data_IF_053688365137
#
_entry.id   IF_053688365137
#
_cell.length_a   1.000
_cell.length_b   1.000
_cell.length_c   1.000
_cell.angle_alpha   90.00
_cell.angle_beta   90.00
_cell.angle_gamma   90.00
#
_symmetry.space_group_name_H-M   'P 1'
#
loop_
_entity.id
_entity.type
_entity.pdbx_description
1 polymer ?
#
# COMPACT_ATOMS: atom_id res chain seq x y z
N UNK A 1 37.04 -18.08 -3.03
CA UNK A 1 36.10 -17.55 -1.88
C UNK A 1 34.55 -17.28 -2.59
N UNK A 2 33.43 -18.00 -2.55
CA UNK A 2 32.11 -18.01 -2.70
C UNK A 2 31.16 -17.70 -1.49
N UNK A 3 30.80 -16.47 -1.01
CA UNK A 3 30.13 -16.09 -0.37
C UNK A 3 28.95 -16.09 -0.66
N UNK A 4 28.14 -17.10 -1.07
CA UNK A 4 26.83 -17.10 -1.13
C UNK A 4 25.56 -16.59 0.16
N UNK A 5 25.52 -15.14 -0.35
CA UNK A 5 24.71 -14.22 0.20
C UNK A 5 23.24 -15.72 0.71
N UNK A 6 23.34 -15.96 1.43
CA UNK A 6 21.65 -16.59 2.15
C UNK A 6 21.33 -15.29 2.63
N UNK A 7 20.79 -14.41 1.51
CA UNK A 7 19.78 -13.91 1.99
C UNK A 7 18.48 -14.69 2.57
N UNK A 8 18.18 -15.08 3.60
CA UNK A 8 17.36 -15.64 4.70
C UNK A 8 16.23 -14.40 3.98
N UNK A 9 15.16 -14.71 3.36
CA UNK A 9 14.24 -14.15 2.79
C UNK A 9 13.16 -14.20 3.94
N UNK A 10 13.62 -13.06 5.03
CA UNK A 10 12.67 -12.66 5.88
C UNK A 10 11.36 -12.96 5.56
N UNK A 11 10.28 -13.91 6.05
CA UNK A 11 9.48 -13.94 5.21
C UNK A 11 8.60 -12.76 5.59
N UNK A 12 8.11 -12.44 4.27
CA UNK A 12 7.22 -11.39 4.04
C UNK A 12 6.16 -10.85 3.94
N UNK A 13 5.25 -10.21 4.85
CA UNK A 13 4.14 -9.72 5.09
C UNK A 13 3.56 -8.49 4.42
N UNK A 14 2.76 -9.31 3.69
CA UNK A 14 2.28 -7.92 2.31
C UNK A 14 0.88 -7.62 2.87
N UNK A 15 1.00 -6.01 2.94
CA UNK A 15 -0.77 -5.40 3.43
C UNK A 15 -0.66 -4.81 2.13
N UNK A 16 -1.57 -4.61 1.25
CA UNK A 16 -2.13 -4.00 0.31
C UNK A 16 -3.13 -2.97 0.77
N UNK A 17 -3.27 -1.71 1.03
CA UNK A 17 -3.73 -0.55 1.70
C UNK A 17 -5.03 -0.34 0.55
N UNK A 18 -6.23 -0.11 0.11
CA UNK A 18 -7.09 0.77 -1.41
C UNK A 18 -7.97 1.44 -0.39
N UNK A 19 -8.08 2.14 -0.75
CA UNK A 19 -8.31 3.62 -0.27
C UNK A 19 -9.41 4.44 -1.48
N UNK A 20 -10.18 4.61 -1.01
CA UNK A 20 -11.94 5.10 -1.64
C UNK A 20 -11.64 6.61 -1.49
N UNK A 21 -11.13 7.12 -2.38
CA UNK A 21 -10.89 8.38 -2.91
C UNK A 21 -12.43 9.50 -3.20
N UNK A 22 -12.43 8.43 -3.84
CA UNK A 22 -14.11 9.08 -4.17
C UNK A 22 -15.23 9.38 -2.82
N UNK A 23 -15.20 8.44 -1.97
CA UNK A 23 -16.27 8.78 -0.73
C UNK A 23 -15.03 9.66 0.03
N UNK A 24 -13.98 9.56 -0.29
CA UNK A 24 -12.98 11.16 0.95
C UNK A 24 -13.35 12.28 -0.14
N UNK A 25 -13.67 12.15 -1.10
CA UNK A 25 -13.85 13.60 -1.75
C UNK A 25 -15.37 14.04 -1.61
N UNK A 26 -15.90 12.55 -1.70
CA UNK A 26 -17.83 13.01 -1.14
C UNK A 26 -17.96 13.77 -0.07
N UNK A 27 -17.22 13.24 0.84
CA UNK A 27 -17.31 13.81 2.55
C UNK A 27 -16.74 15.04 2.67
N UNK A 28 -15.16 15.44 2.06
CA UNK A 28 -14.81 16.47 2.59
C UNK A 28 -14.98 18.00 1.35
N UNK A 29 -15.02 18.60 1.79
CA UNK A 29 -14.72 20.13 0.85
C UNK A 29 -13.99 20.31 0.32
N UNK A 30 -12.51 20.09 0.83
CA UNK A 30 -11.18 20.11 0.86
C UNK A 30 -10.48 19.21 1.17
N UNK A 31 -9.13 18.83 1.09
CA UNK A 31 -8.16 18.58 1.86
C UNK A 31 -6.75 19.56 1.61
N UNK A 32 -6.24 19.21 2.68
CA UNK A 32 -5.27 19.91 3.18
C UNK A 32 -4.01 20.23 1.87
N UNK A 33 -3.33 21.00 1.81
CA UNK A 33 -2.15 21.19 0.55
C UNK A 33 -1.33 21.49 1.08
N UNK A 34 -1.28 20.90 2.44
CA UNK A 34 0.65 21.07 3.28
C UNK A 34 0.58 19.68 3.69
N UNK A 35 1.34 19.13 3.27
CA UNK A 35 1.71 17.78 3.95
C UNK A 35 2.17 17.51 5.23
N UNK A 36 2.98 18.64 5.92
CA UNK A 36 2.67 18.79 7.49
C UNK A 36 1.57 18.89 8.25
N UNK A 37 0.99 19.19 7.76
CA UNK A 37 -0.77 19.39 8.49
C UNK A 37 -1.92 18.45 7.35
N UNK A 38 -1.90 17.08 7.34
CA UNK A 38 -2.82 16.57 6.54
C UNK A 38 -4.36 16.52 7.11
N UNK A 39 -5.43 16.34 6.46
CA UNK A 39 -6.62 16.57 6.79
C UNK A 39 -7.07 14.80 7.64
N UNK A 40 -7.60 15.04 8.81
CA UNK A 40 -7.77 13.74 9.21
C UNK A 40 -9.05 13.16 8.57
N UNK A 41 -8.90 11.76 7.96
CA UNK A 41 -10.11 11.01 7.26
C UNK A 41 -10.50 10.31 8.09
N UNK A 42 -11.74 9.23 8.01
CA UNK A 42 -12.47 8.25 8.89
C UNK A 42 -11.64 6.82 8.74
N UNK A 43 -11.83 5.98 9.10
CA UNK A 43 -10.77 4.41 9.15
C UNK A 43 -11.65 3.95 8.20
N UNK A 44 -13.05 4.12 8.28
CA UNK A 44 -14.06 3.21 7.02
C UNK A 44 -13.84 4.03 5.62
N UNK A 45 -12.92 4.61 5.34
CA UNK A 45 -12.80 4.89 3.81
C UNK A 45 -11.69 4.00 3.41
N UNK A 46 -10.88 3.07 4.15
CA UNK A 46 -9.67 2.45 4.26
C UNK A 46 -10.16 0.98 4.14
N UNK A 47 -9.75 0.17 2.86
CA UNK A 47 -9.95 -1.13 3.08
C UNK A 47 -8.10 -1.70 2.84
N UNK A 48 -8.31 -3.27 3.54
CA UNK A 48 -6.86 -3.91 3.65
C UNK A 48 -7.12 -5.09 3.30
N UNK A 49 -6.07 -5.35 2.81
CA UNK A 49 -5.93 -6.91 1.90
C UNK A 49 -4.61 -7.11 2.11
N UNK A 50 -4.41 -8.77 2.88
CA UNK A 50 -3.74 -9.33 3.68
C UNK A 50 -3.64 -11.06 2.96
N UNK A 51 -2.02 -11.44 3.01
CA UNK A 51 -2.13 -12.65 3.03
C UNK A 51 -2.78 -13.72 3.49
N UNK A 52 -3.32 -15.00 3.22
CA UNK A 52 -4.22 -15.54 4.08
C UNK A 52 -3.78 -16.14 5.63
N UNK A 53 -2.74 -16.15 5.97
CA UNK A 53 -2.32 -15.98 8.00
C UNK A 53 -2.73 -15.17 8.69
N UNK A 54 -3.28 -13.51 7.82
CA UNK A 54 -3.06 -12.35 8.26
C UNK A 54 -4.84 -12.01 8.63
N UNK A 55 -5.02 -11.55 9.46
CA UNK A 55 -6.48 -11.47 9.62
C UNK A 55 -7.10 -9.83 9.37
N UNK A 56 -7.77 -9.48 9.03
CA UNK A 56 -8.41 -8.09 9.00
C UNK A 56 -10.28 -8.40 9.93
N UNK A 57 -9.88 -7.66 10.79
CA UNK A 57 -11.21 -8.11 12.17
C UNK A 57 -11.50 -6.53 12.10
N UNK A 58 -12.92 -6.36 12.23
CA UNK A 58 -13.44 -7.37 11.40
C UNK A 58 -14.18 -7.07 10.20
N UNK A 59 -15.04 -8.87 10.06
CA UNK A 59 -15.98 -9.15 8.76
C UNK A 59 -16.56 -8.39 7.87
N UNK A 60 -16.76 -7.05 8.16
CA UNK A 60 -17.09 -5.84 7.31
C UNK A 60 -15.61 -4.94 7.32
N UNK A 61 -14.72 -4.98 5.81
CA UNK A 61 -13.81 -3.98 5.75
C UNK A 61 -14.21 -2.73 5.62
N UNK A 62 -12.99 -2.10 6.49
CA UNK A 62 -12.90 -0.80 7.01
C UNK A 62 -13.24 -0.27 8.75
N UNK A 63 -12.36 -0.94 9.27
CA UNK A 63 -12.48 -0.36 10.53
C UNK A 63 -10.97 -0.02 11.04
N UNK A 64 -10.56 -0.01 12.44
CA UNK A 64 -9.76 1.11 12.95
C UNK A 64 -8.29 -0.16 13.51
N UNK A 65 -8.54 -1.43 13.14
CA UNK A 65 -8.18 -2.13 13.75
C UNK A 65 -7.48 -3.30 12.33
N UNK A 66 -6.40 -3.45 12.65
CA UNK A 66 -5.72 -4.69 11.42
C UNK A 66 -4.53 -5.70 12.63
N UNK A 67 -4.77 -7.06 11.98
CA UNK A 67 -4.21 -7.76 13.01
C UNK A 67 -3.38 -8.62 12.08
N UNK A 68 -2.01 -8.23 12.32
CA UNK A 68 -0.74 -8.82 12.00
C UNK A 68 -0.34 -10.00 12.56
N UNK A 69 0.11 -11.35 12.02
CA UNK A 69 0.39 -12.36 12.46
C UNK A 69 1.67 -13.24 11.89
N UNK A 70 2.54 -13.17 12.96
CA UNK A 70 3.84 -13.48 12.04
C UNK A 70 4.70 -14.09 13.17
N UNK A 71 6.44 -14.26 12.39
CA UNK A 71 7.41 -14.42 13.52
C UNK A 71 8.00 -13.61 13.85
N UNK A 72 8.82 -13.45 15.32
CA UNK A 72 9.56 -12.51 15.49
C UNK A 72 11.13 -12.69 14.49
N UNK A 73 11.07 -11.08 13.66
CA UNK A 73 11.91 -10.72 12.73
C UNK A 73 11.11 -10.78 10.99
N UNK A 74 9.89 -11.45 11.27
CA UNK A 74 9.28 -11.11 9.84
C UNK A 74 9.22 -9.70 9.26
N UNK A 75 9.39 -9.21 8.07
CA UNK A 75 9.18 -8.25 7.79
C UNK A 75 7.46 -7.66 7.59
N UNK A 76 6.95 -6.88 7.52
CA UNK A 76 5.92 -6.17 7.11
C UNK A 76 5.86 -5.52 6.13
N UNK A 77 5.11 -5.45 4.87
CA UNK A 77 5.22 -4.59 4.12
C UNK A 77 3.54 -3.46 3.79
N UNK A 78 3.66 -2.32 3.87
CA UNK A 78 2.61 -1.50 3.60
C UNK A 78 2.68 -0.64 2.29
N UNK A 79 1.92 -1.35 1.33
CA UNK A 79 1.62 -0.67 0.11
C UNK A 79 -0.04 0.34 0.08
N UNK A 80 -0.18 1.07 -1.02
CA UNK A 80 -1.06 2.20 -1.22
C UNK A 80 -1.57 1.59 -2.46
N UNK A 81 -3.01 1.86 -2.41
CA UNK A 81 -3.64 1.88 -3.98
C UNK A 81 -4.90 2.55 -3.44
N UNK A 82 -5.10 3.18 -4.60
CA UNK A 82 -6.66 3.95 -5.10
C UNK A 82 -7.16 2.33 -5.72
N UNK A 83 -8.72 2.30 -5.00
CA UNK A 83 -9.38 1.33 -5.67
C UNK A 83 -9.17 0.98 -7.00
N UNK A 84 -8.90 2.51 -7.92
CA UNK A 84 -8.89 2.01 -9.24
C UNK A 84 -7.16 1.45 -9.54
N UNK A 85 -6.83 0.63 -8.84
CA UNK A 85 -5.62 0.73 -9.18
C UNK A 85 -4.28 1.77 -9.39
N UNK A 86 -4.95 3.07 -9.12
CA UNK A 86 -3.96 4.16 -9.45
C UNK A 86 -4.30 5.15 -10.81
N UNK A 87 -5.61 4.55 -11.52
CA UNK A 87 -5.65 5.23 -12.54
C UNK A 87 -6.83 6.46 -12.50
N UNK A 88 -7.89 6.27 -11.73
CA UNK A 88 -8.59 7.68 -11.76
C UNK A 88 -7.89 8.55 -10.71
N UNK A 89 -7.31 8.05 -9.95
CA UNK A 89 -6.69 8.61 -8.74
C UNK A 89 -5.16 7.57 -8.52
N UNK A 90 -4.37 8.77 -8.05
CA UNK A 90 -3.34 8.42 -7.84
C UNK A 90 -2.80 8.35 -6.14
N UNK A 91 -2.98 7.41 -5.29
CA UNK A 91 -2.49 7.98 -3.65
C UNK A 91 -0.81 7.09 -3.24
N UNK A 92 -0.31 7.75 -2.43
CA UNK A 92 1.17 7.66 -1.41
C UNK A 92 0.87 7.83 -0.42
N UNK A 93 0.81 6.47 0.45
CA UNK A 93 1.56 6.56 1.75
C UNK A 93 3.05 6.82 2.11
N UNK A 94 2.95 8.06 1.72
CA UNK A 94 4.30 8.68 2.03
C UNK A 94 4.95 9.07 3.17
N UNK A 95 4.53 8.88 4.38
CA UNK A 95 4.72 8.58 5.58
C UNK A 95 3.98 7.63 6.84
N UNK A 96 4.63 7.00 7.85
CA UNK A 96 4.04 6.22 8.41
C UNK A 96 4.61 6.42 9.51
N UNK A 97 3.77 6.34 10.50
CA UNK A 97 4.75 6.84 12.17
C UNK A 97 4.14 6.02 13.58
N UNK A 98 4.96 5.16 13.98
CA UNK A 98 4.53 4.61 15.07
C UNK A 98 4.10 6.18 15.96
N UNK A 99 2.87 6.02 16.63
CA UNK A 99 2.56 7.14 17.89
C UNK A 99 2.84 6.94 19.50
N UNK A 100 3.13 5.29 19.34
CA UNK A 100 3.37 4.89 20.95
C UNK A 100 4.66 4.49 21.08
N UNK A 101 5.14 4.29 22.05
CA UNK A 101 6.29 3.74 22.76
C UNK A 101 6.56 2.05 22.96
N UNK A 102 5.61 1.35 22.45
CA UNK A 102 5.47 -0.42 22.18
C UNK A 102 6.48 -0.65 21.28
N UNK A 103 7.06 -1.45 22.40
CA UNK A 103 8.39 -2.27 20.79
C UNK A 103 7.80 -3.57 20.40
N UNK A 104 7.08 -3.81 20.03
CA UNK A 104 5.85 -4.84 19.30
C UNK A 104 6.67 -5.13 18.12
N UNK A 105 7.15 -3.88 17.29
CA UNK A 105 7.52 -3.44 16.18
C UNK A 105 8.09 -2.29 15.66
N UNK A 106 8.66 -2.82 15.27
CA UNK A 106 9.92 -1.67 14.76
C UNK A 106 9.46 -0.03 14.69
N UNK A 107 10.18 0.99 14.15
CA UNK A 107 9.19 2.13 13.30
C UNK A 107 9.58 1.90 11.80
N UNK A 108 8.78 2.23 11.37
CA UNK A 108 8.45 2.04 9.97
C UNK A 108 9.50 2.85 9.29
N UNK A 109 10.02 2.35 7.94
CA UNK A 109 11.17 3.15 7.56
C UNK A 109 10.42 2.78 5.86
N UNK A 110 10.61 3.99 5.51
CA UNK A 110 10.48 4.13 3.63
C UNK A 110 11.39 3.28 3.13
N UNK A 111 11.24 2.48 2.02
CA UNK A 111 11.57 1.70 1.04
C UNK A 111 11.27 1.84 -0.48
N UNK A 112 12.44 2.73 -1.22
CA UNK A 112 11.89 3.09 -2.56
C UNK A 112 13.30 2.55 -3.65
N UNK A 113 12.56 1.50 -4.83
CA UNK A 113 13.39 0.61 -5.10
C UNK A 113 12.78 0.84 -6.91
N UNK A 114 13.94 0.30 -7.86
CA UNK A 114 13.59 0.16 -9.00
C UNK A 114 13.67 -0.88 -9.29
N UNK A 115 12.25 -1.77 -9.83
CA UNK A 115 12.46 -3.29 -10.63
C UNK A 115 11.81 -3.35 -11.73
N UNK A 116 11.86 -4.16 -12.68
CA UNK A 116 11.44 -4.87 -13.53
C UNK A 116 9.91 -5.53 -12.97
N UNK A 117 8.88 -5.16 -14.11
CA UNK A 117 7.16 -5.47 -13.57
C UNK A 117 7.14 -6.09 -15.06
N UNK A 118 6.40 -7.15 -14.88
CA UNK A 118 6.02 -8.10 -15.73
C UNK A 118 4.66 -7.25 -16.62
N UNK A 119 4.49 -6.55 -17.91
CA UNK A 119 3.11 -6.10 -18.51
C UNK A 119 2.58 -6.54 -19.63
N UNK A 120 1.29 -6.86 -20.22
CA UNK A 120 0.99 -7.55 -21.18
C UNK A 120 1.78 -6.59 -22.67
N UNK A 121 1.78 -7.19 -23.31
CA UNK A 121 2.27 -6.27 -24.92
C UNK A 121 1.00 -7.15 -25.78
N UNK A 122 0.30 -5.82 -26.58
CA UNK A 122 -0.64 -5.70 -27.20
C UNK A 122 0.26 -5.81 -28.74
N UNK A 123 -0.45 -6.63 -29.50
CA UNK A 123 -0.31 -6.99 -30.83
C UNK A 123 -0.31 -5.75 -32.05
N UNK A 124 0.99 -5.60 -32.03
CA UNK A 124 1.59 -4.32 -33.17
C UNK A 124 0.48 -3.21 -33.42
N UNK A 125 -0.51 -4.12 -34.50
CA UNK A 125 -1.30 -3.29 -35.16
C UNK A 125 -2.60 -2.51 -34.66
N UNK A 126 -2.85 -2.67 -33.22
CA UNK A 126 -3.88 -2.02 -32.33
C UNK A 126 -2.44 -1.44 -30.99
N UNK A 127 -1.95 -0.92 -31.27
CA UNK A 127 -0.95 -0.07 -30.47
C UNK A 127 -2.42 1.76 -30.50
N UNK A 128 -2.44 2.03 -29.86
CA UNK A 128 -3.38 3.45 -29.85
C UNK A 128 -2.23 4.26 -30.42
N UNK A 129 -2.26 5.33 -30.68
CA UNK A 129 -2.03 6.58 -30.96
C UNK A 129 -1.80 6.68 -29.27
N UNK A 130 -1.37 7.71 -28.71
CA UNK A 130 -0.94 7.78 -27.36
C UNK A 130 -2.44 8.64 -27.32
N UNK A 131 -2.67 7.97 -25.62
CA UNK A 131 -3.84 8.31 -24.76
C UNK A 131 -4.92 7.98 -25.34
N UNK A 132 -5.47 7.32 -26.21
CA UNK A 132 -6.74 6.68 -26.77
C UNK A 132 -6.85 5.04 -25.98
N UNK A 133 -7.99 4.99 -25.24
CA UNK A 133 -8.63 3.90 -24.67
C UNK A 133 -9.45 3.05 -25.60
N UNK A 134 -8.64 1.81 -26.20
CA UNK A 134 -9.05 0.79 -26.88
C UNK A 134 -9.79 -0.27 -26.15
N UNK A 135 -11.01 -0.43 -26.66
CA UNK A 135 -12.19 -1.47 -25.97
C UNK A 135 -12.14 -2.52 -27.29
N UNK A 136 -11.51 -3.81 -26.67
CA UNK A 136 -11.50 -4.93 -27.41
C UNK A 136 -12.43 -6.29 -26.53
N UNK A 137 -13.27 -6.82 -27.42
CA UNK A 137 -14.15 -8.35 -26.98
C UNK A 137 -12.90 -9.25 -26.38
N UNK A 138 -11.81 -9.32 -26.79
CA UNK A 138 -10.52 -9.83 -26.22
C UNK A 138 -9.66 -9.41 -26.30
N UNK A 139 -8.67 -8.54 -25.41
CA UNK A 139 -7.18 -8.38 -25.91
C UNK A 139 -6.48 -9.68 -26.75
N UNK A 140 -5.75 -8.81 -27.37
CA UNK A 140 -4.68 -10.05 -28.68
C UNK A 140 -3.28 -9.33 -28.33
N UNK A 141 -2.89 -10.50 -27.33
CA UNK A 141 -1.78 -10.25 -26.63
C UNK A 141 -0.54 -10.76 -27.36
N UNK A 142 0.26 -10.43 -27.55
CA UNK A 142 1.63 -11.43 -28.02
C UNK A 142 2.44 -12.09 -27.18
N UNK A 143 2.67 -11.18 -26.29
CA UNK A 143 4.10 -11.47 -25.27
C UNK A 143 3.93 -10.68 -24.06
N UNK A 144 4.54 -10.81 -22.56
CA UNK A 144 4.74 -9.91 -21.94
C UNK A 144 6.24 -9.61 -21.90
N UNK A 145 6.17 -7.88 -21.69
CA UNK A 145 7.54 -7.07 -21.84
C UNK A 145 7.70 -6.83 -20.18
N UNK A 146 8.80 -6.68 -19.89
CA UNK A 146 9.55 -5.97 -18.63
C UNK A 146 9.43 -4.64 -18.39
N UNK A 147 8.39 -3.49 -17.75
CA UNK A 147 9.16 -2.28 -17.54
C UNK A 147 9.53 -2.26 -16.13
N UNK A 148 10.39 -1.22 -16.64
CA UNK A 148 11.41 -0.43 -15.04
C UNK A 148 9.95 0.50 -14.92
N UNK A 149 9.61 -0.24 -13.14
CA UNK A 149 8.62 0.40 -12.12
C UNK A 149 9.42 0.79 -10.86
N UNK A 150 9.40 2.26 -10.09
CA UNK A 150 9.30 2.88 -8.87
C UNK A 150 8.61 2.14 -8.14
N UNK A 151 8.79 1.29 -7.10
CA UNK A 151 8.42 0.50 -6.01
C UNK A 151 8.48 1.62 -4.98
N UNK A 152 7.42 1.73 -4.46
CA UNK A 152 7.42 2.20 -2.65
C UNK A 152 6.76 1.73 -1.87
N UNK A 153 6.88 1.36 -0.93
CA UNK A 153 6.34 0.91 0.43
C UNK A 153 6.96 1.30 1.76
N UNK A 154 5.67 1.37 3.03
CA UNK A 154 6.93 1.27 4.80
C UNK A 154 6.86 -0.34 4.51
N UNK A 155 8.10 -0.11 5.70
CA UNK A 155 8.26 -1.86 6.19
C UNK A 155 8.67 -1.50 7.48
N UNK A 156 8.25 -2.74 8.57
CA UNK A 156 8.62 -2.52 9.57
C UNK A 156 9.43 -4.25 10.01
N UNK A 157 9.64 -4.27 11.18
CA UNK A 157 10.16 -5.53 11.88
C UNK A 157 8.93 -6.22 12.97
N UNK A 158 8.25 -7.30 13.18
CA UNK A 158 7.88 -7.78 14.01
C UNK A 158 9.21 -8.34 15.18
N UNK A 159 8.46 -7.99 16.20
CA UNK A 159 9.43 -8.00 17.39
C UNK A 159 8.84 -8.79 18.93
N UNK A 160 7.81 -8.57 18.58
CA UNK A 160 6.85 -9.31 20.13
C UNK A 160 5.38 -9.16 19.76
N UNK A 161 5.32 -10.15 20.71
CA UNK A 161 3.16 -9.56 20.57
C UNK A 161 3.08 -8.62 21.21
N UNK A 162 1.93 -8.25 21.03
CA UNK A 162 1.45 -6.47 21.61
C UNK A 162 0.33 -5.72 20.61
N UNK A 163 -0.12 -4.43 20.62
CA UNK A 163 -0.60 -3.54 20.40
C UNK A 163 -0.28 -2.08 20.02
N UNK A 164 0.41 -1.38 18.40
CA UNK A 164 0.78 -0.51 18.71
C UNK A 164 -0.25 0.54 17.69
N UNK A 165 -0.15 1.73 17.83
CA UNK A 165 -0.76 2.65 16.78
C UNK A 165 0.43 3.45 16.07
N UNK A 166 -0.22 3.10 14.49
CA UNK A 166 -0.28 4.04 13.48
C UNK A 166 -0.38 5.43 13.41
N UNK A 167 -0.20 6.33 12.73
CA UNK A 167 -0.65 7.39 12.13
C UNK A 167 0.35 7.13 10.66
N UNK A 168 -0.93 7.12 9.20
CA UNK A 168 -0.73 6.70 8.05
C UNK A 168 -1.05 8.21 7.41
N UNK A 169 -0.19 8.60 6.46
CA UNK A 169 0.07 10.12 5.73
C UNK A 169 -0.02 9.79 4.25
N UNK A 170 -1.45 9.93 3.72
CA UNK A 170 -1.55 9.89 2.31
C UNK A 170 -1.38 11.12 1.16
N UNK A 171 -0.69 11.17 0.51
CA UNK A 171 -0.92 12.05 -0.97
C UNK A 171 -2.01 11.48 -2.03
N UNK A 172 -2.57 12.20 -2.45
CA UNK A 172 -3.95 12.15 -3.36
C UNK A 172 -3.82 12.93 -4.44
N UNK A 173 -3.87 12.46 -5.52
CA UNK A 173 -3.44 13.32 -7.03
C UNK A 173 -4.39 12.79 -7.83
N UNK A 174 -5.02 13.45 -9.02
CA UNK A 174 -6.05 13.17 -9.88
C UNK A 174 -5.68 12.40 -11.24
N UNK A 175 -6.68 12.17 -11.65
CA UNK A 175 -6.35 11.49 -13.52
C UNK A 175 -5.06 12.21 -14.39
N UNK A 176 -5.26 13.45 -13.90
CA UNK A 176 -4.03 14.31 -14.57
C UNK A 176 -2.97 14.76 -13.84
N UNK A 177 -2.69 13.80 -12.78
CA UNK A 177 -1.48 14.07 -12.26
C UNK A 177 -1.36 15.52 -10.85
N UNK A 178 -2.37 15.96 -10.94
CA UNK A 178 -2.28 17.20 -10.20
C UNK A 178 -2.68 16.96 -8.49
N UNK A 179 -2.02 17.86 -7.39
CA UNK A 179 -2.39 17.26 -6.01
C UNK A 179 -3.81 18.03 -5.96
N UNK A 180 -4.57 16.20 -5.23
CA UNK A 180 -5.58 16.93 -4.63
C UNK A 180 -5.75 17.14 -3.16
N UNK A 181 -4.37 16.33 -2.65
CA UNK A 181 -4.55 17.15 -1.34
C UNK A 181 -3.56 15.87 -0.07
N UNK A 182 -3.77 16.07 0.69
CA UNK A 182 -3.17 15.07 1.79
C UNK A 182 -4.17 14.88 2.82
N UNK A 183 -4.41 13.67 3.45
CA UNK A 183 -4.53 12.81 4.51
C UNK A 183 -4.07 12.16 5.10
N UNK A 184 -4.84 11.66 6.83
CA UNK A 184 -4.18 10.67 7.20
C UNK A 184 -5.14 10.23 8.18
N UNK A 185 -4.71 9.21 8.79
CA UNK A 185 -5.74 8.21 9.87
C UNK A 185 -4.81 7.10 10.62
N UNK A 186 -5.22 6.98 11.48
CA UNK A 186 -4.93 6.57 12.86
C UNK A 186 -5.16 4.81 13.54
N UNK A 187 -4.40 3.90 12.79
CA UNK A 187 -5.06 2.86 12.93
C UNK A 187 -4.13 2.10 13.86
N UNK A 188 -5.02 1.20 14.66
CA UNK A 188 -4.35 0.20 15.80
C UNK A 188 -3.66 -1.06 15.12
N UNK A 189 -2.85 -1.36 15.57
CA UNK A 189 -2.06 -2.94 14.93
C UNK A 189 -2.12 -3.98 15.84
N UNK A 190 -2.60 -4.87 15.68
CA UNK A 190 -2.46 -6.18 16.68
C UNK A 190 -1.39 -6.88 16.47
N UNK A 191 -0.52 -6.99 16.91
CA UNK A 191 0.55 -7.92 16.57
C UNK A 191 0.60 -9.16 17.17
N UNK A 192 0.47 -10.51 16.90
CA UNK A 192 0.06 -11.79 17.28
C UNK A 192 1.72 -12.64 16.62
N UNK A 193 2.55 -13.37 17.40
CA UNK A 193 3.76 -13.86 17.11
C UNK A 193 2.81 -15.26 17.36
N UNK A 194 3.17 -16.05 16.22
CA UNK A 194 3.12 -17.68 16.29
C UNK A 194 3.99 -18.47 17.02
N UNK A 195 3.81 -19.64 17.54
CA UNK A 195 5.34 -20.06 18.33
C UNK A 195 4.70 -21.02 16.98
N UNK A 196 6.51 -21.42 16.84
CA UNK A 196 6.84 -22.24 15.82
C UNK A 196 6.12 -23.60 15.44
#
# INVERSE_FOLDING_TARGET
MNTTDNAEFSKSIDILICIDVQSILNKFDSLSQDYKKPTKIDDNLLYYITTENQAYSPEKNATNSLKVTGKVGDVVRWQSSSISAQFNHKVFLYRMEKKDANDCISQPMTVYTLTNVVVPKLKKALIPPEEDIIELPQAPLSDFIYEKRHIYYQKSTLRSPGITQYAWYISIYDDLNKLVGYCYHTPLTSIVISED
#
